data_IF_791354834650
#
_entry.id   IF_791354834650
#
_cell.length_a   1.000
_cell.length_b   1.000
_cell.length_c   1.000
_cell.angle_alpha   90.00
_cell.angle_beta   90.00
_cell.angle_gamma   90.00
#
_symmetry.space_group_name_H-M   'P 1'
#
loop_
_entity.id
_entity.type
_entity.pdbx_description
1 polymer ?
#
# COMPACT_ATOMS: atom_id res chain seq x y z
N UNK A 1 6.57 -15.14 44.68
CA UNK A 1 5.55 -15.43 43.84
C UNK A 1 6.39 -16.35 42.54
N UNK A 2 5.59 -17.88 42.85
CA UNK A 2 6.59 -18.41 41.66
C UNK A 2 6.43 -18.19 40.90
N UNK A 3 7.64 -17.81 39.88
CA UNK A 3 7.47 -17.32 38.33
C UNK A 3 6.45 -18.13 37.46
N UNK A 4 5.57 -17.89 36.62
CA UNK A 4 4.97 -18.40 35.68
C UNK A 4 5.85 -19.66 34.57
N UNK A 5 6.35 -19.97 34.84
CA UNK A 5 7.41 -20.73 33.40
C UNK A 5 6.65 -20.75 32.56
N UNK A 6 5.62 -21.17 32.30
CA UNK A 6 4.51 -20.90 31.34
C UNK A 6 3.37 -20.26 31.20
N UNK A 7 3.03 -19.23 30.16
CA UNK A 7 2.23 -18.54 29.96
C UNK A 7 1.25 -18.32 28.85
N UNK A 8 -0.08 -18.32 28.11
CA UNK A 8 -0.52 -18.12 27.27
C UNK A 8 -1.43 -16.68 27.10
N UNK A 9 -0.75 -15.94 25.74
CA UNK A 9 -0.82 -14.39 25.44
C UNK A 9 -2.21 -14.77 24.57
N UNK A 10 -2.96 -13.78 24.33
CA UNK A 10 -3.75 -13.17 23.69
C UNK A 10 -3.58 -11.60 23.27
N UNK A 11 -3.64 -11.39 22.28
CA UNK A 11 -3.98 -9.87 21.82
C UNK A 11 -4.93 -9.79 20.51
N UNK A 12 -5.39 -8.18 20.09
CA UNK A 12 -5.82 -8.55 19.07
C UNK A 12 -5.92 -7.23 19.16
N UNK A 13 -5.78 -6.42 17.50
CA UNK A 13 -6.05 -4.88 17.44
C UNK A 13 -7.27 -4.09 16.22
N UNK A 14 -7.61 -3.24 16.27
CA UNK A 14 -7.95 -2.88 15.24
C UNK A 14 -8.13 -1.39 15.21
N UNK A 15 -8.90 -0.74 13.82
CA UNK A 15 -9.49 0.13 13.56
C UNK A 15 -10.99 0.92 13.28
N UNK A 16 -11.01 1.69 13.57
CA UNK A 16 -12.13 2.39 13.03
C UNK A 16 -12.28 3.67 11.54
N UNK A 17 -12.63 2.09 10.66
CA UNK A 17 -11.64 2.29 9.21
C UNK A 17 -10.71 2.31 9.02
N UNK A 18 -10.24 1.89 8.23
CA UNK A 18 -8.76 1.18 7.76
C UNK A 18 -7.74 2.11 6.59
N UNK A 19 -6.70 3.27 6.80
CA UNK A 19 -6.77 3.47 8.50
C UNK A 19 -7.89 4.34 9.29
N UNK A 20 -7.88 4.18 10.27
CA UNK A 20 -9.01 5.32 11.12
C UNK A 20 -8.70 5.06 12.73
N UNK A 21 -9.31 5.23 13.54
CA UNK A 21 -8.71 5.48 14.88
C UNK A 21 -8.78 3.96 15.41
N UNK A 22 -7.52 3.56 15.86
CA UNK A 22 -6.68 2.64 16.29
C UNK A 22 -6.74 2.49 17.65
N UNK A 23 -6.64 0.88 18.12
CA UNK A 23 -5.98 1.01 19.52
C UNK A 23 -5.67 -0.87 19.64
N UNK A 24 -5.05 -1.32 20.29
CA UNK A 24 -5.00 -2.55 20.52
C UNK A 24 -5.51 -3.12 22.30
N UNK A 25 -5.90 -4.58 22.09
CA UNK A 25 -5.98 -5.55 23.60
C UNK A 25 -4.95 -6.54 23.66
N UNK A 26 -4.29 -6.77 24.80
CA UNK A 26 -3.52 -7.77 25.33
C UNK A 26 -3.73 -8.39 26.27
N UNK A 27 -3.89 -9.94 26.53
CA UNK A 27 -3.85 -10.26 28.38
C UNK A 27 -2.84 -11.51 28.18
N UNK A 28 -2.40 -11.48 29.21
CA UNK A 28 -1.60 -12.46 29.88
C UNK A 28 -2.52 -13.58 30.75
N UNK A 29 -2.16 -14.88 30.61
CA UNK A 29 -3.24 -15.95 31.08
C UNK A 29 -1.99 -16.82 32.25
N UNK A 30 -2.27 -17.50 33.05
CA UNK A 30 -1.89 -18.62 33.63
C UNK A 30 -1.68 -19.88 32.45
N UNK A 31 -1.23 -20.65 32.23
CA UNK A 31 -0.45 -21.66 31.72
C UNK A 31 -2.23 -22.85 31.62
N UNK A 32 -2.95 -22.76 32.02
CA UNK A 32 -4.25 -23.16 31.59
C UNK A 32 -5.20 -22.03 31.70
N UNK A 33 -4.99 -20.90 31.58
CA UNK A 33 -5.75 -19.99 31.31
C UNK A 33 -6.76 -19.78 32.58
N UNK A 34 -6.80 -20.29 33.63
CA UNK A 34 -7.83 -19.93 34.64
C UNK A 34 -7.71 -18.79 34.91
N UNK A 35 -6.32 -18.00 35.61
CA UNK A 35 -5.99 -16.63 35.70
C UNK A 35 -5.91 -15.52 34.69
N UNK A 36 -6.11 -14.67 34.94
CA UNK A 36 -5.49 -13.09 34.30
C UNK A 36 -3.89 -12.53 34.78
N UNK A 37 -3.26 -12.57 34.66
CA UNK A 37 -2.04 -12.15 34.99
C UNK A 37 -1.51 -11.04 34.73
N UNK A 38 -1.67 -10.49 33.49
CA UNK A 38 -1.59 -8.56 33.31
C UNK A 38 -1.98 -8.97 32.44
N UNK A 39 -2.97 -7.42 31.86
CA UNK A 39 -3.88 -6.88 30.81
C UNK A 39 -3.34 -5.22 30.33
N UNK A 40 -2.89 -5.43 29.13
CA UNK A 40 -2.48 -4.21 28.06
C UNK A 40 -3.50 -3.49 27.41
N UNK A 41 -4.13 -2.49 27.23
CA UNK A 41 -4.59 -1.64 26.38
C UNK A 41 -3.91 -0.34 26.34
N UNK A 42 -3.87 -0.02 24.65
CA UNK A 42 -3.80 1.39 23.96
C UNK A 42 -4.35 2.15 23.00
N UNK A 43 -4.81 3.17 23.01
CA UNK A 43 -5.44 4.01 21.84
C UNK A 43 -4.12 4.56 21.13
N UNK A 44 -4.26 4.12 19.22
CA UNK A 44 -2.71 4.44 18.87
C UNK A 44 -2.75 5.39 18.12
N UNK A 45 -4.19 6.38 18.19
CA UNK A 45 -4.42 7.52 17.50
C UNK A 45 -4.54 6.86 16.00
N UNK A 46 -4.15 7.44 14.70
CA UNK A 46 -4.70 6.89 13.58
C UNK A 46 -3.61 5.48 13.03
N UNK A 47 -4.06 4.49 12.86
CA UNK A 47 -3.19 3.78 12.39
C UNK A 47 -3.96 2.27 11.90
N UNK A 48 -3.61 1.52 10.83
CA UNK A 48 -3.84 0.32 10.19
C UNK A 48 -4.21 -0.92 11.24
N UNK A 49 -5.42 -1.93 10.64
CA UNK A 49 -5.52 -3.09 11.78
C UNK A 49 -4.14 -3.72 11.65
N UNK A 50 -3.61 -4.11 10.80
CA UNK A 50 -1.91 -4.92 11.19
C UNK A 50 -1.11 -4.46 11.35
N UNK A 51 -0.99 -2.87 11.73
CA UNK A 51 -0.37 -1.99 12.77
C UNK A 51 -0.87 -2.29 14.13
N UNK A 52 -2.11 -2.07 14.64
CA UNK A 52 -2.70 -2.14 15.55
C UNK A 52 -2.38 -3.73 16.05
N UNK A 53 -2.90 -4.60 15.61
CA UNK A 53 -2.50 -6.24 15.66
C UNK A 53 -0.90 -6.31 16.22
N UNK A 54 -0.01 -6.30 15.15
CA UNK A 54 1.57 -5.59 15.99
C UNK A 54 1.62 -5.15 17.63
N UNK A 55 1.09 -4.29 17.27
CA UNK A 55 0.87 -3.22 18.36
C UNK A 55 0.58 -4.46 19.96
N UNK A 56 -0.94 -4.87 19.22
CA UNK A 56 -1.33 -5.79 20.86
C UNK A 56 -0.14 -6.83 20.81
N UNK A 57 0.44 -7.84 19.86
CA UNK A 57 1.15 -8.70 20.02
C UNK A 57 2.90 -8.05 21.15
N UNK A 58 3.07 -7.04 20.51
CA UNK A 58 4.41 -6.54 21.43
C UNK A 58 4.24 -6.00 22.52
N UNK A 59 2.94 -6.13 23.11
CA UNK A 59 2.09 -5.47 24.29
C UNK A 59 2.47 -6.84 25.13
N UNK A 60 1.46 -7.99 24.52
CA UNK A 60 1.65 -8.99 25.43
C UNK A 60 2.89 -9.62 25.54
N UNK A 61 3.47 -9.51 24.61
CA UNK A 61 4.97 -10.23 25.28
C UNK A 61 6.18 -9.51 25.64
N UNK A 62 5.87 -8.23 25.77
CA UNK A 62 6.79 -7.41 27.30
C UNK A 62 5.83 -7.33 28.09
N UNK A 63 4.26 -8.16 28.69
CA UNK A 63 3.68 -8.05 29.60
C UNK A 63 3.89 -9.92 30.09
N UNK A 64 4.00 -10.56 28.98
CA UNK A 64 4.65 -11.82 29.13
C UNK A 64 5.77 -11.58 30.22
N UNK A 65 7.06 -11.37 29.75
CA UNK A 65 8.16 -11.11 30.33
C UNK A 65 8.22 -10.16 31.52
N UNK A 66 7.57 -9.49 31.78
CA UNK A 66 7.21 -8.69 33.33
C UNK A 66 6.55 -9.31 34.09
N UNK A 67 5.59 -10.71 33.89
CA UNK A 67 5.64 -11.35 35.00
C UNK A 67 6.41 -12.91 35.16
N UNK A 68 7.70 -12.82 34.27
CA UNK A 68 8.51 -13.35 34.40
C UNK A 68 8.54 -14.72 33.64
N UNK A 69 7.75 -14.93 32.35
CA UNK A 69 6.97 -16.50 31.24
C UNK A 69 8.88 -16.89 31.06
N UNK A 70 8.89 -18.16 30.93
CA UNK A 70 9.95 -18.37 30.09
C UNK A 70 9.77 -19.12 29.04
N UNK A 71 8.21 -19.34 28.89
CA UNK A 71 7.64 -20.47 27.92
C UNK A 71 6.39 -18.97 27.28
N UNK A 72 5.89 -18.90 26.40
CA UNK A 72 4.86 -18.29 25.62
C UNK A 72 4.54 -19.05 24.64
N UNK A 73 2.45 -19.42 25.18
CA UNK A 73 2.21 -19.50 24.13
C UNK A 73 1.03 -18.33 23.07
N UNK A 74 1.28 -17.50 22.33
CA UNK A 74 0.91 -17.05 21.92
C UNK A 74 -0.52 -17.35 20.84
N UNK A 75 -1.71 -16.61 21.09
CA UNK A 75 -2.73 -16.97 20.40
C UNK A 75 -3.65 -15.49 19.92
N UNK A 76 -3.72 -15.75 18.86
CA UNK A 76 -4.59 -14.34 17.65
C UNK A 76 -5.28 -14.75 16.76
N UNK A 77 -6.07 -14.37 16.54
CA UNK A 77 -7.38 -13.82 15.40
C UNK A 77 -6.63 -13.52 13.99
N UNK A 78 -5.59 -13.12 14.27
CA UNK A 78 -4.77 -12.18 13.06
C UNK A 78 -4.02 -13.67 12.29
N UNK A 79 -4.63 -14.02 11.50
CA UNK A 79 -3.47 -15.29 10.66
C UNK A 79 -2.50 -14.37 10.07
N UNK A 80 -2.53 -12.71 9.69
CA UNK A 80 -1.01 -12.47 8.46
C UNK A 80 -0.10 -12.33 9.74
N UNK A 81 -0.66 -11.97 11.09
CA UNK A 81 0.73 -11.83 12.29
C UNK A 81 0.94 -13.44 12.64
N UNK A 82 0.21 -13.77 12.60
CA UNK A 82 0.77 -15.34 13.16
C UNK A 82 1.20 -16.29 12.27
N UNK A 83 1.28 -16.26 11.01
CA UNK A 83 1.78 -16.67 9.74
C UNK A 83 3.88 -15.85 9.37
N UNK A 84 3.18 -14.53 9.87
CA UNK A 84 4.55 -13.79 9.46
C UNK A 84 5.27 -13.81 10.64
N UNK A 85 4.91 -14.35 12.17
CA UNK A 85 5.57 -14.56 13.02
C UNK A 85 6.26 -16.12 13.58
N UNK A 86 5.31 -16.99 12.47
CA UNK A 86 5.93 -18.09 12.15
C UNK A 86 7.16 -18.44 11.42
N UNK A 87 7.38 -17.22 10.46
CA UNK A 87 8.59 -17.47 9.51
C UNK A 87 8.07 -17.89 8.48
N UNK A 88 6.55 -17.75 8.09
CA UNK A 88 6.19 -18.94 7.00
C UNK A 88 5.65 -17.55 5.90
N UNK A 89 5.27 -16.73 6.36
CA UNK A 89 5.26 -15.20 5.24
C UNK A 89 5.75 -14.62 5.64
N UNK A 90 6.64 -13.48 4.48
CA UNK A 90 6.95 -13.02 4.44
C UNK A 90 6.56 -11.58 5.00
N UNK A 91 7.10 -10.58 5.67
CA UNK A 91 6.60 -9.48 6.43
C UNK A 91 7.24 -8.11 5.06
N UNK A 92 6.63 -7.54 4.28
CA UNK A 92 6.77 -7.21 3.09
C UNK A 92 6.11 -5.20 3.35
N UNK A 93 5.12 -5.03 4.02
CA UNK A 93 4.92 -3.79 4.56
C UNK A 93 5.62 -3.02 5.72
N UNK A 94 6.31 -1.51 4.96
CA UNK A 94 7.05 -1.08 5.72
C UNK A 94 6.95 -0.57 6.99
N UNK A 95 5.34 -0.24 7.61
CA UNK A 95 5.47 -0.06 8.76
C UNK A 95 4.76 -1.61 9.90
N UNK A 96 4.82 -2.64 9.33
CA UNK A 96 4.95 -3.97 10.15
C UNK A 96 6.46 -4.53 9.94
N UNK A 97 7.36 -4.19 9.56
CA UNK A 97 8.86 -4.69 9.26
C UNK A 97 9.74 -4.36 11.06
N UNK A 98 9.61 -2.73 11.58
CA UNK A 98 9.95 -2.71 12.08
C UNK A 98 9.17 -3.75 13.76
N UNK A 99 7.69 -4.08 13.83
CA UNK A 99 6.88 -3.95 14.23
C UNK A 99 7.50 -5.65 14.54
N UNK A 100 7.36 -5.95 13.54
CA UNK A 100 7.68 -7.62 13.54
C UNK A 100 9.20 -7.88 14.26
N UNK A 101 10.49 -7.61 13.37
CA UNK A 101 11.97 -6.95 14.10
C UNK A 101 11.86 -6.85 15.34
N UNK A 102 11.00 -6.19 15.95
CA UNK A 102 10.69 -5.54 17.53
C UNK A 102 10.25 -7.12 18.35
N UNK A 103 8.81 -7.42 17.82
CA UNK A 103 8.39 -8.49 18.19
C UNK A 103 9.53 -9.82 18.43
N UNK A 104 10.08 -10.65 16.96
CA UNK A 104 10.91 -11.07 16.40
C UNK A 104 12.07 -10.96 17.50
N UNK A 105 13.09 -9.85 18.41
CA UNK A 105 13.33 -9.89 19.37
C UNK A 105 12.71 -9.90 21.00
N UNK A 106 11.66 -9.49 21.05
CA UNK A 106 11.04 -9.66 22.40
C UNK A 106 11.06 -11.45 22.01
N UNK A 107 10.72 -12.32 20.68
CA UNK A 107 10.28 -13.70 20.92
C UNK A 107 12.04 -14.33 21.50
N UNK A 108 13.14 -14.23 20.97
CA UNK A 108 13.92 -14.38 21.49
C UNK A 108 14.38 -14.38 23.08
N UNK A 109 13.85 -13.27 23.66
CA UNK A 109 14.40 -13.56 25.14
C UNK A 109 13.45 -14.24 26.27
N UNK A 110 12.60 -15.16 25.18
CA UNK A 110 11.96 -16.62 25.77
C UNK A 110 12.51 -17.68 25.66
N UNK A 111 12.51 -19.12 26.56
CA UNK A 111 13.14 -20.11 25.69
C UNK A 111 12.63 -20.90 25.01
N UNK A 112 11.05 -20.78 24.55
CA UNK A 112 9.86 -21.22 24.04
C UNK A 112 9.02 -20.15 23.44
N UNK A 113 8.65 -19.95 22.04
CA UNK A 113 7.46 -19.36 21.98
C UNK A 113 6.70 -20.21 20.74
N UNK A 114 5.56 -20.21 21.06
CA UNK A 114 4.67 -20.91 19.98
C UNK A 114 4.02 -20.12 19.28
N UNK A 115 3.12 -19.91 18.29
CA UNK A 115 2.18 -18.97 17.44
C UNK A 115 0.96 -19.84 16.95
N UNK A 116 -0.14 -19.67 17.51
CA UNK A 116 -1.25 -20.20 17.14
C UNK A 116 -2.33 -19.25 16.56
N UNK A 117 -3.07 -19.18 14.88
CA UNK A 117 -4.25 -18.69 15.21
C UNK A 117 -5.52 -19.48 15.19
N UNK A 118 -6.29 -18.50 16.22
CA UNK A 118 -7.29 -18.81 17.05
C UNK A 118 -8.50 -18.32 16.10
N UNK A 119 -10.28 -18.89 16.32
CA UNK A 119 -11.13 -18.35 15.47
C UNK A 119 -11.72 -17.28 16.65
N UNK A 120 -12.40 -15.86 16.29
CA UNK A 120 -12.49 -14.53 16.82
C UNK A 120 -13.17 -14.78 17.57
N UNK A 121 -14.01 -15.79 17.88
CA UNK A 121 -14.97 -15.98 19.28
C UNK A 121 -14.18 -16.33 20.31
N UNK A 122 -13.09 -17.04 20.52
CA UNK A 122 -11.86 -17.44 21.00
C UNK A 122 -10.99 -16.29 21.43
N UNK A 123 -11.01 -15.38 20.94
CA UNK A 123 -9.99 -14.06 21.33
C UNK A 123 -10.86 -13.24 22.04
N UNK A 124 -12.19 -13.01 22.01
CA UNK A 124 -13.32 -12.42 22.96
C UNK A 124 -12.87 -11.31 24.07
N UNK A 125 -11.55 -11.49 24.54
CA UNK A 125 -11.11 -10.32 25.88
C UNK A 125 -9.98 -9.78 25.24
N UNK A 126 -8.99 -9.97 24.17
CA UNK A 126 -8.35 -9.18 23.48
C UNK A 126 -8.92 -8.15 22.89
N UNK A 127 -9.74 -8.72 22.17
CA UNK A 127 -11.22 -7.94 20.85
C UNK A 127 -11.98 -7.03 22.03
N UNK A 128 -12.17 -7.08 23.16
CA UNK A 128 -12.94 -6.05 24.06
C UNK A 128 -12.19 -4.99 24.36
N UNK A 129 -10.99 -5.68 24.88
CA UNK A 129 -9.87 -4.39 25.36
C UNK A 129 -9.45 -3.71 24.12
N UNK A 130 -9.40 -4.22 22.46
CA UNK A 130 -9.02 -3.63 21.47
C UNK A 130 -10.03 -2.85 21.02
N UNK A 131 -11.45 -2.77 21.14
CA UNK A 131 -12.47 -1.81 20.90
C UNK A 131 -12.57 -0.79 21.90
N UNK A 132 -12.12 -1.09 23.50
CA UNK A 132 -12.32 0.13 24.07
C UNK A 132 -11.18 0.85 23.99
N UNK A 133 -9.69 0.43 23.67
CA UNK A 133 -8.86 1.46 22.98
C UNK A 133 -9.00 1.93 21.54
N UNK A 134 -9.92 1.41 20.66
CA UNK A 134 -10.46 2.03 19.12
C UNK A 134 -11.35 3.58 19.64
N UNK A 135 -12.19 3.04 20.74
CA UNK A 135 -13.04 3.92 20.76
C UNK A 135 -12.62 5.23 21.76
N UNK A 136 -11.53 4.81 22.61
CA UNK A 136 -11.19 5.51 23.42
C UNK A 136 -10.18 7.10 22.33
N UNK A 137 -9.39 5.86 20.89
CA UNK A 137 -8.92 6.93 20.27
C UNK A 137 -10.22 7.64 19.44
N UNK A 138 -10.68 7.11 18.77
CA UNK A 138 -11.90 7.77 18.24
C UNK A 138 -12.23 8.83 18.65
N UNK A 139 -12.46 9.20 20.57
CA UNK A 139 -12.82 10.21 21.24
C UNK A 139 -12.04 11.29 21.40
N UNK A 140 -10.37 11.27 20.91
CA UNK A 140 -9.05 11.51 21.43
C UNK A 140 -8.91 11.45 22.83
N UNK A 141 -9.26 10.31 23.65
CA UNK A 141 -9.41 10.48 25.01
C UNK A 141 -7.47 9.36 25.28
N UNK A 142 -6.87 9.73 25.82
CA UNK A 142 -5.45 8.68 25.94
C UNK A 142 -6.06 8.05 27.25
N UNK A 143 -5.91 6.83 26.94
CA UNK A 143 -5.87 5.70 28.15
C UNK A 143 -4.36 5.93 28.66
N UNK A 144 -4.71 5.87 30.38
CA UNK A 144 -3.86 6.07 30.82
C UNK A 144 -2.73 5.12 30.44
N UNK A 145 -1.25 5.85 30.09
CA UNK A 145 0.31 5.31 30.09
C UNK A 145 0.78 4.30 31.47
N UNK A 146 1.74 3.58 31.46
CA UNK A 146 2.36 3.09 32.38
C UNK A 146 3.65 2.86 31.61
N UNK A 147 5.17 2.99 32.80
CA UNK A 147 6.20 3.83 32.53
C UNK A 147 7.27 2.78 31.27
N UNK A 148 8.12 3.51 30.87
CA UNK A 148 9.37 3.24 29.90
C UNK A 148 8.99 2.77 28.85
N UNK A 149 8.68 3.53 27.92
CA UNK A 149 9.41 4.23 26.77
C UNK A 149 10.49 4.58 26.66
N UNK A 150 11.87 4.13 26.32
CA UNK A 150 13.07 5.02 26.11
C UNK A 150 12.62 5.67 24.88
N UNK A 151 12.96 7.13 24.98
CA UNK A 151 13.05 7.99 23.88
C UNK A 151 13.95 7.48 23.00
N UNK A 152 13.34 7.14 21.49
CA UNK A 152 13.96 6.26 20.69
C UNK A 152 15.46 8.14 19.91
N UNK A 153 16.69 7.01 20.14
CA UNK A 153 17.91 8.02 19.71
C UNK A 153 17.79 8.38 18.57
N UNK A 154 17.82 10.05 18.80
CA UNK A 154 17.82 11.21 17.51
C UNK A 154 19.40 10.86 16.97
N UNK A 155 18.75 9.91 15.22
CA UNK A 155 19.43 10.51 14.00
C UNK A 155 19.72 11.30 13.55
N UNK A 156 20.79 11.96 12.82
CA UNK A 156 20.92 13.16 12.26
C UNK A 156 19.99 13.12 10.91
N UNK A 157 18.90 14.63 11.06
CA UNK A 157 17.99 14.54 9.99
C UNK A 157 18.51 14.47 8.77
N UNK A 158 18.65 13.35 7.90
CA UNK A 158 18.40 14.63 6.04
C UNK A 158 17.13 15.34 6.11
N UNK A 159 17.60 16.66 5.50
CA UNK A 159 16.50 17.43 5.47
C UNK A 159 15.21 17.73 5.81
N UNK A 160 14.02 19.17 5.88
CA UNK A 160 13.35 18.61 6.46
C UNK A 160 12.15 18.60 5.70
N UNK A 161 11.46 17.33 5.37
CA UNK A 161 10.55 17.04 4.72
C UNK A 161 9.17 17.53 5.76
N UNK A 162 8.27 18.49 5.09
CA UNK A 162 7.35 18.72 6.20
C UNK A 162 6.25 17.57 6.46
N UNK A 163 6.27 16.77 5.78
CA UNK A 163 5.41 15.45 6.48
C UNK A 163 6.12 14.21 7.21
N UNK A 164 7.55 14.77 7.34
CA UNK A 164 7.93 13.36 8.63
C UNK A 164 8.76 12.22 8.08
N UNK A 165 8.23 12.01 6.85
CA UNK A 165 8.85 11.03 6.16
C UNK A 165 10.35 10.58 6.43
N UNK A 166 10.79 9.19 6.45
CA UNK A 166 12.16 9.14 6.53
C UNK A 166 12.77 8.26 5.26
N UNK A 167 14.25 8.43 4.88
CA UNK A 167 14.58 8.00 4.01
C UNK A 167 14.68 8.41 2.86
N UNK A 168 15.42 8.05 1.83
CA UNK A 168 15.28 8.47 0.24
C UNK A 168 14.36 7.82 -0.60
N UNK A 169 13.30 8.45 -1.36
CA UNK A 169 12.06 7.75 -1.19
C UNK A 169 12.21 6.96 -2.60
N UNK A 170 11.92 5.93 -3.32
CA UNK A 170 11.33 5.96 -4.29
C UNK A 170 10.82 6.75 -5.23
N UNK A 171 11.32 7.87 -5.99
CA UNK A 171 10.76 8.67 -7.06
C UNK A 171 9.97 7.72 -8.76
N UNK A 172 8.89 8.00 -8.60
CA UNK A 172 8.17 7.57 -9.76
C UNK A 172 7.79 8.65 -10.34
N UNK A 173 8.25 8.62 -11.58
CA UNK A 173 7.72 9.69 -12.86
C UNK A 173 6.68 8.81 -13.74
N UNK A 174 5.39 9.21 -13.25
CA UNK A 174 4.11 8.14 -14.14
C UNK A 174 4.54 9.61 -15.08
N UNK A 175 4.80 8.43 -16.85
CA UNK A 175 4.34 8.59 -18.12
C UNK A 175 3.22 8.21 -18.59
N UNK A 176 2.06 8.93 -18.94
CA UNK A 176 0.94 8.42 -20.23
C UNK A 176 1.36 7.76 -21.31
N UNK A 177 1.44 7.00 -21.64
CA UNK A 177 1.66 7.00 -23.47
C UNK A 177 0.89 8.22 -24.04
N UNK A 178 1.76 8.16 -25.13
CA UNK A 178 0.91 9.52 -26.81
C UNK A 178 0.02 9.12 -27.12
N UNK A 179 -0.37 9.81 -27.99
CA UNK A 179 -1.70 9.46 -28.78
C UNK A 179 -2.03 8.32 -29.50
N UNK A 180 -3.19 7.82 -29.55
CA UNK A 180 -3.76 6.65 -30.52
C UNK A 180 -4.82 6.90 -31.11
N UNK A 181 -5.38 6.17 -32.01
CA UNK A 181 -6.49 6.35 -32.83
C UNK A 181 -7.68 6.31 -31.87
N UNK A 182 -7.64 5.42 -31.04
CA UNK A 182 -9.06 5.45 -29.78
C UNK A 182 -8.85 6.50 -29.28
N UNK A 183 -7.73 6.96 -28.85
CA UNK A 183 -7.98 7.96 -27.98
C UNK A 183 -8.37 9.71 -28.73
N UNK A 184 -8.12 9.79 -30.19
CA UNK A 184 -8.90 10.93 -30.34
C UNK A 184 -10.19 10.91 -30.98
N UNK A 185 -10.57 9.24 -30.76
CA UNK A 185 -12.51 9.47 -30.59
C UNK A 185 -13.07 8.86 -29.65
N UNK A 186 -12.25 9.15 -28.32
CA UNK A 186 -12.22 8.81 -27.13
C UNK A 186 -13.41 7.50 -26.70
N UNK A 187 -12.58 6.67 -27.35
CA UNK A 187 -13.12 5.15 -27.41
C UNK A 187 -12.50 4.97 -26.11
N UNK A 188 -12.62 3.55 -25.70
CA UNK A 188 -12.07 2.75 -24.22
C UNK A 188 -11.18 1.94 -24.65
N UNK A 189 -9.86 2.27 -24.39
CA UNK A 189 -8.70 1.55 -24.72
C UNK A 189 -7.98 0.91 -23.70
N UNK A 190 -8.30 -0.26 -23.72
CA UNK A 190 -7.61 -1.42 -22.81
C UNK A 190 -6.73 -1.85 -22.71
N UNK A 191 -7.02 -3.35 -23.63
CA UNK A 191 -5.94 -4.27 -23.95
C UNK A 191 -5.98 -4.39 -25.29
N UNK A 192 -6.61 -3.99 -25.96
CA UNK A 192 -6.18 -3.17 -27.70
C UNK A 192 -4.87 -3.13 -27.38
N UNK A 193 -4.39 -3.05 -28.55
CA UNK A 193 -2.74 -2.32 -29.08
C UNK A 193 -2.73 -1.84 -30.32
N UNK A 194 -3.31 -0.49 -29.90
CA UNK A 194 -3.71 0.81 -31.53
C UNK A 194 -2.17 1.04 -31.39
N UNK A 195 -1.29 1.32 -32.22
CA UNK A 195 -0.12 1.81 -32.62
C UNK A 195 -0.02 3.38 -32.31
N UNK A 196 0.87 4.24 -31.91
CA UNK A 196 0.98 6.26 -31.81
C UNK A 196 0.32 6.30 -32.81
N UNK A 197 -0.43 7.33 -32.93
CA UNK A 197 -0.55 8.47 -34.26
C UNK A 197 0.70 9.20 -34.52
N UNK A 198 0.96 10.08 -35.75
CA UNK A 198 2.01 11.06 -35.76
C UNK A 198 2.58 11.51 -34.71
N UNK A 199 1.04 12.23 -34.25
CA UNK A 199 1.50 13.39 -33.18
C UNK A 199 1.31 12.70 -31.72
N UNK A 200 0.84 11.81 -31.26
CA UNK A 200 1.90 10.03 -30.06
C UNK A 200 3.11 10.19 -30.33
N UNK A 201 3.60 10.21 -31.42
CA UNK A 201 5.21 9.71 -31.47
C UNK A 201 5.57 11.56 -31.45
N UNK A 202 5.38 12.50 -31.73
CA UNK A 202 6.07 13.85 -31.45
C UNK A 202 5.53 14.19 -29.78
N UNK A 203 4.57 13.56 -29.41
CA UNK A 203 4.55 13.38 -28.07
C UNK A 203 5.53 13.46 -27.15
N UNK A 204 5.45 11.71 -27.52
CA UNK A 204 6.92 10.56 -26.83
C UNK A 204 8.13 11.45 -27.14
N UNK A 205 8.38 11.97 -28.07
CA UNK A 205 9.48 12.90 -28.07
C UNK A 205 9.88 13.93 -27.37
N UNK A 206 8.65 14.53 -27.53
CA UNK A 206 8.72 15.87 -26.31
C UNK A 206 8.68 15.56 -24.78
N UNK A 207 8.36 14.01 -24.46
CA UNK A 207 8.13 13.55 -23.25
C UNK A 207 9.91 13.52 -22.63
N UNK A 208 10.48 12.74 -23.77
CA UNK A 208 11.34 11.91 -23.98
C UNK A 208 12.39 12.95 -23.53
N UNK A 209 12.30 14.57 -24.32
CA UNK A 209 13.71 15.46 -24.50
C UNK A 209 12.78 15.81 -22.79
N UNK A 210 11.35 16.34 -22.44
CA UNK A 210 11.54 16.47 -21.32
C UNK A 210 12.25 16.15 -19.71
N UNK A 211 12.39 14.16 -19.84
CA UNK A 211 13.34 13.03 -19.03
C UNK A 211 14.67 13.53 -19.68
N UNK A 212 15.12 14.06 -20.62
CA UNK A 212 16.74 14.02 -20.60
C UNK A 212 17.07 14.98 -19.75
N UNK A 213 16.56 16.34 -19.00
CA UNK A 213 16.95 16.96 -18.78
C UNK A 213 17.23 16.52 -17.00
N UNK A 214 17.32 15.11 -16.73
CA UNK A 214 17.21 14.54 -15.59
C UNK A 214 18.14 13.34 -15.41
N UNK A 215 19.00 13.67 -14.67
CA UNK A 215 20.35 13.24 -14.44
C UNK A 215 20.29 11.64 -13.36
N UNK A 216 18.92 11.97 -12.81
CA UNK A 216 19.14 10.77 -11.88
C UNK A 216 18.07 9.72 -11.78
N UNK A 217 17.72 9.40 -13.58
CA UNK A 217 16.96 9.00 -13.62
C UNK A 217 17.98 7.02 -13.22
N UNK A 218 17.23 6.42 -13.07
CA UNK A 218 18.04 4.78 -12.76
C UNK A 218 17.68 4.06 -13.68
N UNK A 219 16.38 4.04 -14.06
CA UNK A 219 15.64 2.51 -15.06
C UNK A 219 14.02 3.19 -15.35
N UNK A 220 13.54 2.75 -16.58
CA UNK A 220 12.58 2.99 -17.14
C UNK A 220 12.13 1.26 -17.03
N UNK A 221 10.75 1.57 -16.37
CA UNK A 221 9.92 0.48 -16.68
C UNK A 221 8.61 0.97 -17.68
N UNK A 222 8.12 0.22 -18.00
CA UNK A 222 7.20 0.09 -19.06
C UNK A 222 5.82 -1.09 -19.28
N UNK A 223 4.55 -0.78 -18.95
CA UNK A 223 3.72 -1.94 -19.80
C UNK A 223 4.15 -2.57 -20.88
N UNK A 224 3.40 -3.42 -21.09
CA UNK A 224 3.72 -4.21 -22.33
C UNK A 224 2.98 -3.73 -23.56
N UNK A 225 2.17 -3.09 -23.23
CA UNK A 225 1.15 -2.35 -24.34
C UNK A 225 2.08 -1.25 -25.55
N UNK A 226 2.26 -1.51 -27.03
CA UNK A 226 2.34 -1.15 -27.61
C UNK A 226 2.54 0.41 -27.70
N UNK A 227 1.59 1.45 -27.43
CA UNK A 227 1.78 2.51 -27.33
C UNK A 227 2.60 2.76 -25.82
N UNK A 228 2.09 2.36 -25.02
CA UNK A 228 3.06 2.35 -23.66
C UNK A 228 4.80 2.17 -24.54
N UNK A 229 5.33 1.03 -25.15
CA UNK A 229 6.66 0.54 -25.14
C UNK A 229 6.87 1.70 -26.15
N UNK A 230 6.65 2.15 -27.49
CA UNK A 230 6.85 3.10 -28.42
C UNK A 230 6.75 4.40 -27.62
N UNK A 231 6.33 4.82 -26.38
CA UNK A 231 6.46 6.03 -25.55
C UNK A 231 8.19 6.21 -24.84
N UNK A 232 8.37 4.37 -23.92
CA UNK A 232 9.26 3.90 -23.36
C UNK A 232 10.35 4.19 -24.45
N UNK A 233 10.24 3.69 -25.54
CA UNK A 233 11.71 3.56 -26.50
C UNK A 233 11.92 4.78 -26.68
N UNK A 234 11.03 5.95 -26.54
CA UNK A 234 11.38 7.32 -26.95
C UNK A 234 12.26 7.65 -25.66
N UNK A 235 11.79 7.58 -24.61
CA UNK A 235 12.32 8.18 -23.08
C UNK A 235 13.94 7.61 -23.37
N UNK A 236 13.85 5.75 -23.12
CA UNK A 236 15.03 4.98 -23.23
C UNK A 236 16.12 5.58 -24.12
N UNK A 237 15.72 6.31 -25.71
CA UNK A 237 16.62 7.00 -26.73
C UNK A 237 17.52 8.34 -25.94
N UNK A 238 16.71 8.59 -25.41
CA UNK A 238 17.15 10.21 -24.36
C UNK A 238 17.18 9.93 -23.68
N UNK A 239 17.67 9.09 -22.80
CA UNK A 239 18.19 8.63 -21.21
C UNK A 239 19.45 7.72 -21.45
N UNK A 240 19.64 6.93 -22.11
CA UNK A 240 20.57 6.17 -22.82
C UNK A 240 20.16 4.50 -21.95
N UNK A 241 18.88 4.64 -21.48
CA UNK A 241 18.37 3.33 -20.59
C UNK A 241 17.98 2.38 -21.79
N UNK A 242 17.72 1.05 -20.64
CA UNK A 242 16.86 0.03 -21.38
C UNK A 242 16.02 0.11 -20.23
N UNK A 243 14.45 -0.58 -21.82
CA UNK A 243 13.19 -0.63 -20.72
C UNK A 243 13.03 -2.08 -20.45
N UNK A 244 12.49 -2.04 -19.19
CA UNK A 244 11.84 -3.33 -18.55
C UNK A 244 10.46 -3.14 -18.53
N UNK A 245 10.12 -4.39 -18.54
CA UNK A 245 8.69 -4.66 -19.06
C UNK A 245 7.87 -5.06 -18.09
N UNK A 246 7.12 -4.46 -17.51
CA UNK A 246 6.21 -5.08 -16.14
C UNK A 246 4.85 -4.89 -16.70
N UNK A 247 4.14 -6.36 -16.99
CA UNK A 247 2.90 -6.56 -16.97
C UNK A 247 1.57 -6.51 -16.77
N UNK A 248 1.88 -6.16 -14.32
CA UNK A 248 1.15 -5.80 -14.24
C UNK A 248 0.82 -3.87 -14.26
N UNK A 249 1.72 -3.48 -15.20
CA UNK A 249 1.48 -1.76 -15.61
C UNK A 249 0.41 -1.96 -16.72
N UNK A 250 0.10 -2.91 -17.33
CA UNK A 250 -0.97 -3.06 -18.40
C UNK A 250 -2.05 -1.89 -17.94
N UNK A 251 -2.66 -1.24 -18.86
CA UNK A 251 -4.24 -0.79 -18.63
C UNK A 251 -5.56 -1.41 -18.13
N UNK A 252 -6.46 -0.80 -17.40
CA UNK A 252 -7.97 -1.48 -17.45
C UNK A 252 -8.18 -2.76 -18.74
N UNK A 253 -8.56 -3.58 -18.72
CA UNK A 253 -9.00 -4.71 -19.47
C UNK A 253 -10.61 -4.08 -19.78
N UNK A 254 -11.50 -3.15 -20.53
CA UNK A 254 -12.65 -3.27 -20.36
C UNK A 254 -13.59 -4.23 -21.07
N UNK A 255 -13.20 -5.03 -21.60
CA UNK A 255 -13.57 -6.65 -22.08
C UNK A 255 -14.62 -5.63 -23.43
N UNK A 256 -15.94 -5.96 -23.65
CA UNK A 256 -16.65 -5.65 -24.58
C UNK A 256 -16.76 -5.04 -24.66
N UNK A 257 -16.38 -3.32 -24.14
CA UNK A 257 -16.47 -1.74 -23.98
C UNK A 257 -15.33 -1.24 -25.04
N UNK A 258 -14.24 -2.09 -25.20
CA UNK A 258 -12.79 -2.30 -26.06
C UNK A 258 -13.63 -1.38 -27.39
N UNK A 259 -12.91 -0.44 -27.51
CA UNK A 259 -13.33 0.92 -29.09
C UNK A 259 -14.77 1.32 -28.45
N UNK A 260 -15.74 0.70 -28.02
CA UNK A 260 -16.48 1.64 -27.73
C UNK A 260 -16.40 3.06 -27.07
N UNK A 261 -17.34 4.33 -27.66
CA UNK A 261 -17.23 5.14 -27.14
C UNK A 261 -18.48 5.48 -25.76
N UNK A 262 -17.87 6.14 -24.75
CA UNK A 262 -18.85 6.14 -23.53
C UNK A 262 -20.41 5.71 -23.89
N UNK A 263 -21.05 6.83 -24.82
CA UNK A 263 -22.28 6.99 -25.19
C UNK A 263 -22.70 5.73 -25.74
N UNK A 264 -21.74 5.02 -26.63
CA UNK A 264 -22.16 3.41 -27.40
C UNK A 264 -21.99 2.47 -26.11
N UNK A 265 -21.17 2.66 -25.16
CA UNK A 265 -21.15 1.49 -24.19
C UNK A 265 -22.33 1.48 -23.39
N UNK A 266 -22.79 2.69 -22.56
CA UNK A 266 -24.10 3.26 -22.19
C UNK A 266 -25.43 2.81 -22.55
N UNK A 267 -25.46 3.21 -24.41
CA UNK A 267 -26.43 2.18 -24.59
C UNK A 267 -26.64 1.40 -24.66
N UNK A 268 -25.69 0.33 -25.34
CA UNK A 268 -25.40 -0.98 -24.89
C UNK A 268 -25.81 -1.95 -23.91
N UNK A 269 -24.81 -1.17 -22.90
CA UNK A 269 -25.00 -1.47 -21.37
C UNK A 269 -25.75 -0.63 -20.24
N UNK A 270 -26.73 -0.25 -20.15
CA UNK A 270 -27.46 0.67 -19.48
C UNK A 270 -27.46 0.54 -18.00
N UNK A 271 -27.56 -1.04 -17.87
CA UNK A 271 -27.52 -0.77 -16.05
C UNK A 271 -26.44 -1.41 -15.51
N UNK A 272 -25.48 -1.95 -16.27
CA UNK A 272 -23.55 -2.52 -15.84
C UNK A 272 -23.24 -0.70 -16.10
N UNK A 273 -22.83 -0.14 -17.01
CA UNK A 273 -22.73 1.18 -17.12
C UNK A 273 -22.79 2.11 -16.04
N UNK A 274 -23.97 1.97 -15.92
CA UNK A 274 -24.11 2.74 -14.44
C UNK A 274 -23.75 2.56 -13.14
N UNK A 275 -23.96 0.95 -13.00
CA UNK A 275 -23.20 0.41 -11.94
C UNK A 275 -22.00 0.67 -11.80
N UNK A 276 -21.01 0.24 -12.77
CA UNK A 276 -19.35 0.72 -12.64
C UNK A 276 -19.06 2.10 -12.68
N UNK A 277 -19.46 3.07 -12.56
CA UNK A 277 -19.76 4.23 -12.91
C UNK A 277 -19.95 4.90 -10.98
N UNK A 278 -20.82 3.75 -10.34
CA UNK A 278 -20.75 3.76 -9.16
C UNK A 278 -19.94 3.21 -7.86
N UNK A 279 -19.28 2.05 -8.33
CA UNK A 279 -18.81 0.94 -7.82
C UNK A 279 -17.57 0.50 -8.18
N UNK A 280 -16.45 0.79 -7.76
CA UNK A 280 -15.13 0.34 -8.54
C UNK A 280 -14.59 -1.55 -8.07
N UNK A 281 -15.24 -1.93 -7.39
CA UNK A 281 -15.89 -3.76 -7.80
C UNK A 281 -16.27 -4.03 -9.04
N UNK A 282 -17.90 -3.50 -9.41
CA UNK A 282 -18.21 -3.30 -10.83
C UNK A 282 -17.08 -3.80 -11.82
N UNK A 283 -16.83 -4.82 -12.84
CA UNK A 283 -16.60 -4.74 -14.10
C UNK A 283 -17.43 -4.32 -15.21
N UNK A 284 -16.74 -3.76 -16.48
CA UNK A 284 -17.19 -4.45 -17.92
C UNK A 284 -17.57 -5.72 -17.97
N UNK A 285 -18.49 -6.00 -19.10
CA UNK A 285 -18.63 -6.98 -19.27
C UNK A 285 -17.50 -8.08 -19.65
N UNK A 286 -17.02 -9.28 -19.43
CA UNK A 286 -15.57 -9.89 -19.73
C UNK A 286 -14.22 -8.69 -19.65
N UNK A 287 -14.55 -8.00 -18.76
CA UNK A 287 -13.36 -6.82 -18.42
C UNK A 287 -12.80 -7.27 -16.95
N UNK A 288 -12.09 -6.39 -16.77
CA UNK A 288 -11.66 -6.42 -14.89
C UNK A 288 -12.43 -4.93 -14.49
N UNK A 289 -12.72 -5.21 -13.39
CA UNK A 289 -13.02 -4.14 -12.22
C UNK A 289 -11.58 -2.73 -11.99
N UNK A 290 -11.96 -1.49 -11.42
CA UNK A 290 -10.72 -1.29 -10.70
C UNK A 290 -9.91 -1.68 -9.65
N UNK A 291 -10.83 -2.35 -8.84
CA UNK A 291 -10.56 -3.28 -7.79
C UNK A 291 -9.02 -4.08 -8.06
N UNK A 292 -9.55 -4.98 -9.15
CA UNK A 292 -9.23 -5.95 -9.79
C UNK A 292 -7.39 -5.23 -10.59
N UNK A 293 -7.69 -4.09 -10.72
CA UNK A 293 -6.53 -3.12 -11.40
C UNK A 293 -5.21 -2.89 -10.49
N UNK A 294 -6.41 -2.61 -9.34
CA UNK A 294 -5.44 -1.84 -7.69
C UNK A 294 -5.06 -2.33 -7.11
N UNK A 295 -5.30 -4.18 -7.39
CA UNK A 295 -4.76 -5.27 -6.82
C UNK A 295 -3.40 -5.27 -7.10
N UNK A 296 -3.37 -5.42 -8.59
CA UNK A 296 -2.31 -6.04 -9.33
C UNK A 296 -1.29 -4.78 -9.52
N UNK A 297 -1.69 -3.40 -9.52
CA UNK A 297 -1.19 -2.19 -9.55
C UNK A 297 -0.19 -1.86 -8.38
N UNK A 298 -0.91 -2.15 -6.78
CA UNK A 298 -0.29 -2.28 -5.97
C UNK A 298 1.29 -3.44 -5.69
N UNK A 299 0.24 -4.41 -6.07
CA UNK A 299 1.78 -5.56 -6.37
C UNK A 299 2.72 -4.78 -7.10
N UNK A 300 2.33 -4.19 -8.19
CA UNK A 300 3.36 -3.73 -9.18
C UNK A 300 4.43 -2.47 -8.28
N UNK A 301 3.70 -1.75 -7.79
CA UNK A 301 4.08 -0.28 -6.72
C UNK A 301 5.11 -1.03 -5.60
N UNK A 302 4.73 -1.99 -4.95
CA UNK A 302 5.40 -2.65 -4.01
C UNK A 302 6.76 -3.31 -4.43
N UNK A 303 6.83 -4.05 -5.42
CA UNK A 303 8.06 -4.52 -5.99
C UNK A 303 9.15 -3.69 -6.80
N UNK A 304 8.33 -2.53 -6.97
CA UNK A 304 9.40 -1.33 -8.01
C UNK A 304 10.11 -0.19 -7.13
N UNK A 305 9.12 -0.06 -5.47
CA UNK A 305 9.73 0.15 -4.51
C UNK A 305 11.17 -0.53 -3.33
N UNK A 306 10.41 -1.85 -3.67
CA UNK A 306 11.65 -2.52 -2.94
C UNK A 306 12.82 -2.82 -4.00
N UNK A 307 12.87 -3.09 -5.26
CA UNK A 307 13.78 -2.87 -5.99
C UNK A 307 14.29 -1.72 -7.05
N UNK A 308 13.63 -0.50 -6.53
CA UNK A 308 14.28 0.89 -7.29
C UNK A 308 14.34 1.69 -5.88
N UNK A 309 14.24 1.16 -4.67
CA UNK A 309 14.58 2.00 -3.32
C UNK A 309 15.83 2.66 -3.46
N UNK A 310 15.33 4.17 -2.98
CA UNK A 310 15.76 5.24 -2.92
C UNK A 310 16.43 5.91 -3.96
N UNK A 311 15.78 4.99 -5.27
CA UNK A 311 16.04 6.03 -7.08
C UNK A 311 15.02 6.45 -7.45
N UNK A 312 15.00 7.26 -8.69
CA UNK A 312 14.07 7.82 -9.36
C UNK A 312 13.81 7.24 -10.56
N UNK A 313 12.86 6.41 -11.12
CA UNK A 313 12.04 5.55 -12.23
C UNK A 313 11.38 6.31 -13.26
N UNK A 314 11.17 6.03 -14.42
CA UNK A 314 10.18 6.34 -15.43
C UNK A 314 9.41 5.01 -15.50
N UNK A 315 8.12 5.31 -15.33
CA UNK A 315 6.69 4.34 -15.33
C UNK A 315 6.14 4.80 -16.44
N UNK A 316 6.39 4.15 -17.72
CA UNK A 316 5.77 4.62 -18.52
C UNK A 316 4.45 3.37 -18.53
N UNK A 317 3.51 4.50 -18.59
CA UNK A 317 1.79 3.20 -18.68
C UNK A 317 0.54 3.78 -19.04
N UNK A 318 -0.86 4.50 -18.44
CA UNK A 318 -2.02 4.40 -19.09
C UNK A 318 -2.37 4.94 -17.95
N UNK A 319 -4.02 5.20 -18.00
CA UNK A 319 -4.35 6.52 -17.55
C UNK A 319 -5.05 5.86 -16.29
N UNK A 320 -5.18 4.76 -16.16
CA UNK A 320 -6.15 3.79 -14.72
C UNK A 320 -5.10 3.62 -13.87
N UNK A 321 -3.88 2.68 -14.41
CA UNK A 321 -2.74 2.76 -13.60
C UNK A 321 -1.84 4.15 -12.68
N UNK A 322 -1.72 5.14 -13.70
CA UNK A 322 -1.22 6.31 -13.08
C UNK A 322 -2.31 6.84 -12.43
N UNK A 323 -3.56 6.77 -12.36
CA UNK A 323 -4.62 7.39 -11.35
C UNK A 323 -4.64 6.27 -10.16
N UNK A 324 -4.46 4.89 -10.47
CA UNK A 324 -4.08 4.29 -8.91
C UNK A 324 -2.97 4.41 -8.29
N UNK A 325 -1.84 4.43 -8.95
CA UNK A 325 -0.48 5.30 -8.22
C UNK A 325 -0.50 6.41 -7.35
N UNK A 326 -1.29 7.27 -7.83
CA UNK A 326 -2.00 8.41 -7.54
C UNK A 326 -2.60 8.47 -6.23
N UNK A 327 -3.39 7.55 -6.47
CA UNK A 327 -4.61 7.55 -5.49
C UNK A 327 -3.77 6.80 -4.17
N UNK A 328 -3.20 5.85 -4.33
CA UNK A 328 -2.01 5.17 -3.37
C UNK A 328 -1.53 6.15 -2.40
N UNK A 329 -0.61 7.31 -3.42
CA UNK A 329 0.46 8.15 -2.82
C UNK A 329 -0.45 9.03 -2.45
N UNK A 330 -1.32 9.58 -2.58
CA UNK A 330 -2.69 10.40 -1.82
C UNK A 330 -3.32 9.95 -0.34
N UNK A 331 -3.44 8.42 -0.10
CA UNK A 331 -4.17 7.65 0.44
C UNK A 331 -5.83 8.48 0.47
N UNK A 332 -6.71 8.00 -0.84
CA UNK A 332 -8.10 8.84 -0.90
C UNK A 332 -8.77 7.83 -2.08
N UNK A 333 -9.91 8.00 -1.70
CA UNK A 333 -10.85 6.85 -1.94
C UNK A 333 -11.21 6.66 -3.22
N UNK A 334 -12.13 5.78 -3.67
CA UNK A 334 -12.04 5.10 -5.00
C UNK A 334 -12.47 6.61 -6.18
N UNK A 335 -13.40 7.54 -5.55
CA UNK A 335 -13.98 8.93 -6.21
C UNK A 335 -12.86 9.39 -6.81
N UNK A 336 -11.40 9.33 -7.04
CA UNK A 336 -10.56 9.83 -7.49
C UNK A 336 -10.53 9.73 -9.02
N UNK A 337 -10.64 8.25 -9.13
CA UNK A 337 -10.57 7.20 -10.25
C UNK A 337 -11.28 8.48 -11.91
N UNK A 338 -12.23 8.71 -11.01
CA UNK A 338 -13.27 9.28 -11.94
C UNK A 338 -13.35 11.40 -11.79
N UNK A 339 -12.64 11.78 -11.19
CA UNK A 339 -12.14 13.27 -10.78
C UNK A 339 -11.02 13.95 -11.49
N UNK A 340 -9.83 12.51 -11.62
CA UNK A 340 -8.43 12.84 -12.43
C UNK A 340 -8.90 13.09 -14.06
N UNK A 341 -8.55 14.19 -13.91
CA UNK A 341 -8.05 14.27 -15.58
C UNK A 341 -6.62 13.60 -15.93
N UNK A 342 -6.15 13.41 -17.02
CA UNK A 342 -4.80 12.94 -17.12
C UNK A 342 -4.63 13.18 -18.70
N UNK A 343 -4.05 13.77 -19.39
CA UNK A 343 -3.50 14.29 -20.83
C UNK A 343 -2.67 13.32 -21.11
N UNK A 344 -2.74 13.28 -22.53
CA UNK A 344 -1.71 12.10 -23.41
C UNK A 344 -0.20 12.17 -23.42
N UNK A 345 0.83 11.61 -23.37
CA UNK A 345 2.06 12.04 -22.74
C UNK A 345 2.22 12.90 -21.36
N UNK A 346 1.39 13.12 -20.48
CA UNK A 346 1.54 14.09 -19.46
C UNK A 346 2.51 12.89 -18.53
N UNK A 347 3.06 13.76 -17.64
CA UNK A 347 3.64 13.26 -16.77
C UNK A 347 3.77 14.30 -15.28
N UNK A 348 3.34 12.74 -14.12
CA UNK A 348 2.95 12.90 -13.05
C UNK A 348 4.29 12.27 -11.93
N UNK A 349 4.60 13.11 -10.76
CA UNK A 349 5.53 12.56 -10.20
C UNK A 349 5.03 11.87 -8.87
N UNK A 350 5.14 10.78 -8.12
CA UNK A 350 4.90 10.49 -7.13
C UNK A 350 6.05 9.69 -6.15
N UNK A 351 6.67 9.95 -4.89
CA UNK A 351 7.48 9.63 -4.17
C UNK A 351 6.55 8.18 -3.23
N UNK A 352 7.04 7.57 -2.84
CA UNK A 352 6.91 6.25 -1.81
C UNK A 352 8.08 5.99 -1.34
N UNK A 353 8.08 6.56 0.36
CA UNK A 353 9.45 6.50 0.96
C UNK A 353 9.26 5.32 1.82
N UNK A 354 10.35 4.68 2.60
CA UNK A 354 10.38 3.42 3.11
C UNK A 354 10.21 3.29 4.33
N UNK A 355 9.51 4.51 4.41
CA UNK A 355 8.23 4.14 6.30
C UNK A 355 6.71 4.44 5.98
N UNK A 356 7.02 3.69 4.69
CA UNK A 356 5.08 4.22 4.13
C UNK A 356 4.82 5.16 3.54
N UNK A 357 5.07 5.85 4.29
CA UNK A 357 5.21 7.69 3.95
C UNK A 357 4.56 7.77 2.43
N UNK A 358 4.02 7.86 1.34
CA UNK A 358 4.33 8.68 0.19
C UNK A 358 3.85 10.37 -0.27
N UNK A 359 4.21 10.93 -0.87
CA UNK A 359 3.72 12.29 -1.46
C UNK A 359 3.47 12.40 -3.06
N UNK A 360 2.82 12.96 -3.71
CA UNK A 360 2.28 13.37 -4.87
C UNK A 360 2.88 15.53 -5.17
N UNK A 361 3.93 14.95 -6.30
CA UNK A 361 4.64 16.42 -6.60
C UNK A 361 4.63 16.84 -7.37
N UNK A 362 3.80 16.39 -8.66
CA UNK A 362 3.28 16.90 -9.60
C UNK A 362 2.23 15.75 -10.16
N UNK A 363 1.22 16.85 -10.80
CA UNK A 363 0.06 16.00 -11.66
C UNK A 363 -0.16 16.56 -12.77
N UNK A 364 -0.09 15.81 -13.80
CA UNK A 364 -0.27 16.10 -14.75
C UNK A 364 0.11 17.18 -15.72
N UNK A 365 1.36 17.34 -15.80
CA UNK A 365 2.45 18.14 -16.19
C UNK A 365 2.56 18.34 -18.15
N UNK A 366 2.27 18.71 -18.91
CA UNK A 366 2.62 18.98 -19.96
C UNK A 366 2.85 19.99 -21.08
N UNK A 367 3.65 20.83 -20.08
CA UNK A 367 4.39 21.73 -20.41
C UNK A 367 5.13 21.65 -21.57
N UNK A 368 6.17 20.20 -21.83
CA UNK A 368 6.79 19.58 -22.83
C UNK A 368 6.00 19.77 -24.31
N UNK A 369 4.89 19.64 -24.08
CA UNK A 369 3.91 19.60 -25.07
C UNK A 369 3.64 20.67 -26.30
N UNK A 370 3.87 22.43 -25.39
CA UNK A 370 3.69 23.39 -26.20
C UNK A 370 4.63 24.00 -26.52
#
# INVERSE_FOLDING_TARGET
>A
MSAAQRVVVEADGGSRGNPGPAGYGAVVFSADRSEVLAERREALGIATNNVAEYRGLIAALTAAADVGAREVDVRMDSKLVVEQMSGRWKVKHPDMIPLNRRAAELVRTFDHVTFQWIPREQNSHADGLANEAMDAAAKGIDLPDLPDSEPAAKQPAAAPGWTGAVGDPTRMLLLRHGQTALSVDRRYSGRGNPELTELGVRQATAAAARLGGHDDIAAIVSSPLGRARQTADAAAGALGLDVTTVDDLTETDFGDWEGLTFAEAKDRYPEQHRAWLGDTSVAPPNGESFDAVRTRIEAARDRLIEEYAGKTIVVVTHVTPIKTLLQLALDVGPSLLYRMHLDLASLSIAEFYPDGGASVKLVNDTSHLT
#
